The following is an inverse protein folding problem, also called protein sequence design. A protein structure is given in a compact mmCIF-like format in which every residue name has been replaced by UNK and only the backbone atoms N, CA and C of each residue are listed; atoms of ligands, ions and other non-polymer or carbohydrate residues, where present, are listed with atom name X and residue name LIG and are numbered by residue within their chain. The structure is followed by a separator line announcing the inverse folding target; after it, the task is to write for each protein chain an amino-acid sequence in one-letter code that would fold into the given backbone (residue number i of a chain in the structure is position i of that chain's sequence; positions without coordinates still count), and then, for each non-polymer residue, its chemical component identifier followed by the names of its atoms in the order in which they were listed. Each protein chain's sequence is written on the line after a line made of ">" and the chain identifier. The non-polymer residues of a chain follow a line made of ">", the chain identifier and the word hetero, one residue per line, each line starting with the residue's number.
data_IF_044115308903
#
_entry.id   IF_044115308903
#
_cell.length_a   1.000
_cell.length_b   1.000
_cell.length_c   1.000
_cell.angle_alpha   90.00
_cell.angle_beta   90.00
_cell.angle_gamma   90.00
#
_symmetry.space_group_name_H-M   'P 1'
#
loop_
_entity.id
_entity.type
_entity.pdbx_description
1 polymer ?
#
# COMPACT_ATOMS: atom_id res chain seq x y z
N UNK A 1 46.65 -23.29 -7.14
CA UNK A 1 45.68 -22.12 -7.22
C UNK A 1 44.31 -21.92 -7.43
N UNK A 2 43.59 -22.41 -7.14
CA UNK A 2 41.70 -23.02 -7.09
C UNK A 2 41.17 -21.24 -7.66
N UNK A 3 40.75 -20.44 -8.28
CA UNK A 3 40.36 -19.63 -8.62
C UNK A 3 38.85 -19.79 -8.24
N UNK A 4 38.22 -19.38 -6.98
CA UNK A 4 37.26 -19.18 -6.49
C UNK A 4 36.31 -18.68 -7.54
N UNK A 5 35.38 -18.84 -8.65
CA UNK A 5 34.39 -18.04 -9.05
C UNK A 5 33.43 -17.70 -8.37
N UNK A 6 33.21 -16.43 -7.97
CA UNK A 6 32.07 -15.76 -7.17
C UNK A 6 30.96 -15.77 -7.82
N UNK A 7 30.10 -16.35 -7.49
CA UNK A 7 28.37 -16.11 -8.28
C UNK A 7 28.01 -15.12 -7.95
N UNK A 8 28.31 -14.06 -8.57
CA UNK A 8 27.63 -12.66 -9.15
C UNK A 8 26.10 -12.77 -8.68
N UNK A 9 25.05 -12.76 -7.33
CA UNK A 9 23.65 -13.20 -7.97
C UNK A 9 23.17 -11.98 -8.50
N UNK A 10 22.69 -12.08 -9.32
CA UNK A 10 22.08 -10.98 -10.01
C UNK A 10 20.80 -10.88 -9.33
N UNK A 11 20.72 -9.05 -9.47
CA UNK A 11 20.09 -8.56 -8.32
C UNK A 11 18.45 -8.15 -9.41
N UNK A 12 16.91 -8.33 -8.66
CA UNK A 12 16.15 -8.50 -9.08
C UNK A 12 15.97 -7.37 -9.48
N UNK A 13 15.44 -6.83 -11.05
CA UNK A 13 14.96 -5.58 -10.97
C UNK A 13 13.84 -5.09 -10.42
N UNK A 14 13.75 -4.06 -9.84
CA UNK A 14 12.23 -3.71 -9.60
C UNK A 14 11.58 -2.49 -10.50
N UNK A 15 12.33 -2.59 -11.27
CA UNK A 15 11.20 -1.22 -12.36
C UNK A 15 10.93 -2.13 -13.62
N UNK A 16 9.60 -1.82 -13.53
CA UNK A 16 8.28 -2.09 -14.35
C UNK A 16 7.01 -1.21 -14.69
N UNK A 17 6.53 -1.31 -15.78
CA UNK A 17 5.70 -0.66 -15.94
C UNK A 17 4.66 -1.40 -16.51
N UNK A 18 3.15 -1.30 -16.24
CA UNK A 18 1.78 -2.27 -16.58
C UNK A 18 1.05 -0.74 -17.35
N UNK A 19 -0.11 -0.95 -17.69
CA UNK A 19 -0.92 -0.47 -18.90
C UNK A 19 -2.31 -1.20 -18.93
N UNK A 20 -3.32 -0.53 -18.52
CA UNK A 20 -4.79 -0.49 -18.91
C UNK A 20 -5.60 0.37 -19.42
N UNK A 21 -5.66 0.14 -20.92
CA UNK A 21 -6.88 1.02 -21.52
C UNK A 21 -7.66 1.51 -20.85
N UNK A 22 -8.19 2.45 -20.31
CA UNK A 22 -9.87 3.40 -20.38
C UNK A 22 -10.43 4.21 -21.38
N UNK A 23 -11.77 4.07 -21.71
CA UNK A 23 -12.37 4.49 -22.10
C UNK A 23 -11.76 5.99 -23.44
N UNK A 24 -11.32 6.66 -22.36
CA UNK A 24 -10.66 7.97 -23.04
C UNK A 24 -9.50 7.97 -22.87
N UNK A 25 -8.39 7.64 -22.14
CA UNK A 25 -7.24 7.48 -21.98
C UNK A 25 -6.34 6.09 -21.69
N UNK A 26 -5.47 5.98 -20.84
CA UNK A 26 -5.21 4.57 -20.02
C UNK A 26 -4.76 5.12 -18.30
N UNK A 27 -4.33 3.89 -17.74
CA UNK A 27 -3.64 3.66 -16.19
C UNK A 27 -2.84 3.33 -16.59
N UNK A 28 -1.34 4.00 -16.00
CA UNK A 28 0.09 3.18 -16.23
C UNK A 28 0.45 3.23 -15.07
N UNK A 29 0.83 2.27 -14.29
CA UNK A 29 1.37 1.94 -13.03
C UNK A 29 2.86 1.72 -13.29
N UNK A 30 3.62 2.42 -12.52
CA UNK A 30 5.12 1.80 -12.49
C UNK A 30 5.76 1.76 -11.01
N UNK A 31 6.84 0.76 -10.68
CA UNK A 31 7.17 -0.02 -9.83
C UNK A 31 9.24 0.61 -10.28
N UNK A 32 9.46 0.61 -8.78
CA UNK A 32 11.48 0.73 -9.22
C UNK A 32 12.21 0.24 -8.09
N UNK A 33 13.47 -0.42 -8.98
CA UNK A 33 14.66 -1.03 -7.59
C UNK A 33 14.96 -0.04 -6.55
N UNK A 34 14.79 1.52 -6.52
CA UNK A 34 14.62 2.30 -5.44
C UNK A 34 13.92 1.56 -4.37
N UNK A 35 12.98 1.18 -4.49
CA UNK A 35 12.05 1.45 -3.45
C UNK A 35 11.52 -0.28 -3.55
N UNK A 36 12.26 -1.10 -3.86
CA UNK A 36 12.20 -2.69 -3.68
C UNK A 36 11.23 -3.21 -4.93
N UNK A 37 11.21 -2.63 -5.75
CA UNK A 37 9.54 -2.79 -6.82
C UNK A 37 8.20 -2.77 -6.06
N UNK A 38 8.29 -1.64 -4.81
CA UNK A 38 7.20 -1.07 -4.92
C UNK A 38 6.39 -0.14 -5.73
N UNK A 39 5.07 0.30 -5.30
CA UNK A 39 4.29 1.03 -6.58
C UNK A 39 4.79 2.64 -6.33
N UNK A 40 5.42 2.93 -7.28
CA UNK A 40 5.85 4.72 -6.72
C UNK A 40 5.31 5.53 -7.81
N UNK A 41 4.70 5.25 -8.70
CA UNK A 41 3.51 5.71 -10.13
C UNK A 41 2.47 5.57 -10.43
N UNK A 42 1.37 6.17 -10.00
CA UNK A 42 -0.03 5.33 -10.94
C UNK A 42 -0.45 6.79 -11.29
N UNK A 43 -0.49 6.92 -12.89
CA UNK A 43 -1.04 8.07 -13.86
C UNK A 43 -1.99 7.69 -14.26
N UNK A 44 -3.35 8.31 -14.57
CA UNK A 44 -4.40 8.42 -15.49
C UNK A 44 -4.72 10.01 -16.18
N UNK A 45 -4.65 10.02 -17.28
CA UNK A 45 -4.51 11.15 -17.99
C UNK A 45 -3.74 12.31 -18.11
N UNK A 46 -2.45 11.40 -17.77
CA UNK A 46 -1.16 12.24 -17.41
C UNK A 46 -1.43 12.93 -16.17
N UNK A 47 -2.34 12.37 -14.94
CA UNK A 47 -2.09 13.18 -13.59
C UNK A 47 -1.64 11.70 -12.34
N UNK A 48 -0.85 12.26 -12.13
CA UNK A 48 0.09 11.44 -11.33
C UNK A 48 -1.02 11.64 -9.66
N UNK A 49 -0.99 10.28 -9.65
CA UNK A 49 -1.75 10.12 -7.81
C UNK A 49 -1.30 9.46 -6.92
N UNK A 50 0.07 8.93 -6.97
CA UNK A 50 1.05 8.89 -5.92
C UNK A 50 2.22 9.93 -6.25
N UNK A 51 2.17 10.35 -4.42
CA UNK A 51 3.45 10.89 -3.91
C UNK A 51 4.56 9.81 -3.36
N UNK A 52 5.73 9.69 -4.40
CA UNK A 52 7.03 8.92 -4.19
C UNK A 52 8.10 9.20 -3.84
N UNK A 53 8.23 10.75 -2.85
CA UNK A 53 9.47 11.52 -2.23
C UNK A 53 10.02 10.80 -1.93
N UNK A 54 9.94 9.92 -0.89
CA UNK A 54 10.78 9.16 0.43
C UNK A 54 10.33 7.45 -0.27
N UNK A 55 11.06 7.03 1.18
CA UNK A 55 10.85 5.21 0.92
C UNK A 55 9.55 4.98 1.67
N UNK A 56 8.88 6.14 2.56
CA UNK A 56 7.54 5.90 2.89
C UNK A 56 6.52 6.13 2.57
N UNK A 57 6.29 7.16 1.04
CA UNK A 57 5.12 7.68 0.51
C UNK A 57 5.07 6.50 -0.86
N UNK A 58 4.35 5.70 -0.83
CA UNK A 58 3.79 5.51 -2.88
C UNK A 58 2.33 4.41 -1.90
N UNK A 59 2.52 3.89 -3.20
CA UNK A 59 0.63 2.63 -3.29
C UNK A 59 1.35 1.81 -2.56
N UNK A 60 1.85 1.40 -1.43
CA UNK A 60 2.40 0.36 -0.93
C UNK A 60 1.54 -0.67 0.53
N UNK A 61 2.48 -1.28 1.36
CA UNK A 61 1.93 -2.21 2.62
C UNK A 61 2.88 -2.12 3.67
N UNK A 62 2.28 -1.93 4.67
CA UNK A 62 2.90 -2.17 6.02
C UNK A 62 2.11 -2.75 6.95
N UNK A 63 2.80 -2.92 7.98
CA UNK A 63 2.73 -3.86 9.09
C UNK A 63 3.18 -3.45 10.55
N UNK A 64 1.94 -3.44 11.23
CA UNK A 64 2.82 -3.46 12.74
C UNK A 64 2.14 -4.17 14.18
N UNK A 65 3.24 -5.04 14.54
CA UNK A 65 3.26 -6.01 15.73
C UNK A 65 3.43 -4.91 17.15
N UNK A 66 2.44 -5.98 18.29
CA UNK A 66 2.88 -5.86 19.30
C UNK A 66 4.32 -6.35 20.33
N UNK A 67 4.76 -7.43 19.55
CA UNK A 67 6.23 -7.33 20.33
C UNK A 67 6.43 -8.21 21.59
N UNK A 68 5.04 -8.74 22.38
CA UNK A 68 4.90 -8.80 23.68
C UNK A 68 4.63 -7.67 24.63
N UNK A 69 4.25 -6.38 23.89
CA UNK A 69 3.70 -4.68 24.86
C UNK A 69 3.00 -4.82 23.59
N UNK A 70 1.48 -3.71 23.72
CA UNK A 70 0.84 -3.39 23.41
C UNK A 70 1.51 -2.67 22.09
N UNK A 71 1.10 -2.38 20.78
CA UNK A 71 1.10 -1.93 19.63
C UNK A 71 1.59 -0.06 20.02
N UNK A 72 3.10 -0.04 19.24
CA UNK A 72 2.92 1.34 19.64
C UNK A 72 2.97 1.89 18.10
N UNK A 73 3.03 3.05 17.14
CA UNK A 73 3.05 2.97 16.06
C UNK A 73 4.38 3.14 15.86
N UNK A 74 5.05 2.61 14.13
CA UNK A 74 6.25 2.41 13.87
C UNK A 74 7.14 1.31 14.81
N UNK A 75 7.18 1.47 15.90
CA UNK A 75 8.21 0.77 17.02
C UNK A 75 8.40 -0.62 16.21
N UNK A 76 7.62 -1.64 15.94
CA UNK A 76 7.88 -2.90 15.01
C UNK A 76 6.75 -2.80 14.07
N UNK A 77 7.41 -2.22 13.00
CA UNK A 77 6.49 -1.72 11.61
C UNK A 77 7.74 -2.03 10.09
N UNK A 78 7.20 -3.47 9.59
CA UNK A 78 7.85 -3.82 8.79
C UNK A 78 6.98 -2.96 7.74
N UNK A 79 7.80 -2.66 6.59
CA UNK A 79 7.12 -2.02 5.66
C UNK A 79 7.51 -2.46 3.70
N UNK A 80 6.83 -2.02 3.03
CA UNK A 80 7.18 -2.75 1.57
C UNK A 80 8.70 -2.33 1.13
N UNK A 81 8.72 -0.56 1.09
CA UNK A 81 9.42 0.43 0.29
C UNK A 81 11.05 0.28 1.10
N UNK A 82 10.81 -0.02 2.14
CA UNK A 82 11.97 0.34 2.70
C UNK A 82 12.30 1.27 4.27
N UNK A 83 13.33 1.36 4.36
CA UNK A 83 13.56 2.25 6.19
C UNK A 83 13.15 3.52 6.04
N UNK A 84 12.56 4.30 6.94
CA UNK A 84 13.16 5.75 7.04
C UNK A 84 14.23 6.61 6.76
N UNK A 85 15.38 5.62 6.94
CA UNK A 85 16.66 5.97 6.74
C UNK A 85 17.13 5.84 5.10
N UNK A 86 16.25 5.23 4.50
CA UNK A 86 16.45 5.41 3.17
C UNK A 86 16.19 6.82 2.45
N UNK A 87 15.22 7.49 3.43
CA UNK A 87 14.89 8.62 2.82
C UNK A 87 14.41 8.80 1.55
N UNK A 88 14.94 9.49 0.67
CA UNK A 88 14.74 9.92 -0.69
C UNK A 88 15.76 9.08 -2.10
N UNK A 89 16.41 8.21 -1.01
CA UNK A 89 17.65 7.15 -0.78
C UNK A 89 17.46 6.55 -2.39
N UNK A 90 18.47 6.10 -3.57
CA UNK A 90 18.06 5.34 -4.73
C UNK A 90 18.21 3.85 -4.60
N UNK A 91 17.96 3.42 -3.06
CA UNK A 91 18.38 2.05 -2.70
C UNK A 91 17.49 1.51 -1.36
N UNK A 92 16.65 0.50 -1.27
CA UNK A 92 15.94 0.27 -0.06
C UNK A 92 16.56 -0.70 0.58
N UNK A 93 16.37 -0.75 2.06
CA UNK A 93 16.69 -1.46 3.17
C UNK A 93 15.45 -2.64 3.22
N UNK A 94 14.82 -2.94 2.15
CA UNK A 94 13.73 -4.27 2.15
C UNK A 94 14.24 -4.71 1.02
N UNK A 95 14.12 -5.93 1.05
CA UNK A 95 14.14 -6.67 -0.06
C UNK A 95 14.00 -7.61 -1.61
N UNK A 96 14.06 -6.50 -2.56
CA UNK A 96 12.75 -7.49 -3.61
C UNK A 96 13.43 -9.04 -4.06
N UNK A 97 12.85 -10.01 -4.13
CA UNK A 97 12.91 -11.25 -4.04
C UNK A 97 12.66 -11.72 -5.66
N UNK A 98 11.49 -11.17 -6.23
CA UNK A 98 11.23 -11.32 -7.77
C UNK A 98 10.24 -10.12 -7.47
N UNK A 99 10.06 -10.35 -9.18
CA UNK A 99 9.50 -9.18 -10.21
C UNK A 99 8.84 -9.57 -11.70
N UNK A 100 7.26 -9.69 -11.74
CA UNK A 100 7.34 -9.95 -13.47
C UNK A 100 6.32 -8.79 -13.82
N UNK A 101 5.98 -8.25 -14.89
CA UNK A 101 4.95 -7.00 -15.06
C UNK A 101 4.83 -7.93 -16.65
N UNK A 102 3.51 -8.04 -17.16
CA UNK A 102 3.17 -8.51 -18.56
C UNK A 102 1.85 -7.76 -18.67
N UNK A 103 1.71 -7.01 -19.92
CA UNK A 103 0.59 -6.00 -20.45
C UNK A 103 -0.06 -5.48 -19.35
N UNK A 104 -1.05 -5.90 -18.40
CA UNK A 104 -1.84 -4.76 -17.25
C UNK A 104 -1.74 -5.61 -15.95
N UNK A 105 -0.60 -6.54 -16.15
CA UNK A 105 -0.49 -7.05 -14.70
C UNK A 105 0.72 -7.64 -14.32
N UNK A 106 1.31 -7.03 -12.83
CA UNK A 106 2.46 -6.95 -12.22
C UNK A 106 2.46 -8.09 -11.08
N UNK A 107 3.29 -8.97 -10.97
CA UNK A 107 3.64 -9.83 -9.15
C UNK A 107 4.97 -9.73 -8.91
N UNK A 108 4.90 -9.26 -7.71
CA UNK A 108 5.96 -8.91 -6.93
C UNK A 108 6.54 -9.98 -5.70
N UNK A 109 7.13 -10.48 -5.17
CA UNK A 109 7.50 -10.85 -3.16
C UNK A 109 9.02 -9.98 -2.96
N UNK A 110 8.62 -9.31 -1.98
CA UNK A 110 10.21 -8.75 -1.12
C UNK A 110 9.55 -9.33 -0.02
N UNK A 111 10.97 -9.01 0.78
CA UNK A 111 11.18 -9.31 2.04
C UNK A 111 11.38 -8.14 2.62
N UNK A 112 10.46 -7.00 3.94
CA UNK A 112 10.02 -6.10 4.09
C UNK A 112 11.10 -5.68 4.71
N UNK A 113 11.83 -4.17 5.23
CA UNK A 113 12.37 -3.65 6.27
C UNK A 113 11.73 -3.32 7.39
N UNK A 114 12.25 -2.89 8.14
CA UNK A 114 11.50 -2.16 9.89
C UNK A 114 11.54 -0.65 9.22
N UNK A 115 10.44 -0.38 9.13
CA UNK A 115 10.54 1.56 9.40
C UNK A 115 11.56 1.98 10.11
N UNK A 116 11.93 1.81 11.30
CA UNK A 116 12.63 2.13 12.19
C UNK A 116 14.09 1.33 12.36
N UNK A 117 15.29 2.19 12.03
CA UNK A 117 16.08 1.05 12.64
C UNK A 117 16.45 0.47 14.04
N UNK A 118 17.35 -0.12 14.21
CA UNK A 118 17.29 -0.40 15.43
C UNK A 118 18.19 0.76 16.28
N UNK A 119 17.21 1.08 17.64
CA UNK A 119 18.14 2.08 18.05
C UNK A 119 17.20 3.67 17.97
N UNK A 120 16.63 3.67 16.79
CA UNK A 120 15.49 4.64 16.07
C UNK A 120 14.62 4.86 17.36
N UNK A 121 13.97 5.99 17.26
CA UNK A 121 12.44 6.18 17.97
C UNK A 121 11.46 6.62 17.26
N UNK A 122 10.52 6.36 17.37
CA UNK A 122 9.01 7.39 17.13
C UNK A 122 8.59 8.00 18.30
N UNK A 123 8.80 9.19 18.36
CA UNK A 123 8.62 9.79 19.67
C UNK A 123 9.46 9.50 20.86
N UNK A 124 8.81 8.89 21.86
CA UNK A 124 9.40 8.61 22.98
C UNK A 124 9.80 7.31 22.91
N UNK A 125 8.82 6.29 22.32
CA UNK A 125 9.32 4.66 21.80
C UNK A 125 10.21 4.63 20.98
N UNK A 126 11.22 3.43 21.39
CA UNK A 126 12.36 3.07 21.33
C UNK A 126 11.75 1.70 19.90
N UNK A 127 12.48 1.82 18.58
CA UNK A 127 12.18 0.44 18.21
C UNK A 127 12.64 -0.89 18.67
N UNK A 128 11.43 -1.81 18.42
CA UNK A 128 12.01 -3.07 19.12
C UNK A 128 12.34 -3.84 18.26
N UNK A 129 13.06 -3.82 17.11
CA UNK A 129 13.69 -4.85 16.21
C UNK A 129 14.96 -4.63 16.26
N UNK A 130 16.06 -5.51 16.46
CA UNK A 130 17.29 -5.94 16.49
C UNK A 130 17.88 -5.38 14.73
N UNK A 131 17.50 -5.83 13.73
CA UNK A 131 17.68 -5.95 12.74
C UNK A 131 16.89 -4.85 11.73
N UNK A 132 17.44 -4.25 10.41
CA UNK A 132 16.96 -3.51 9.91
C UNK A 132 15.54 -4.37 8.95
N UNK A 133 16.08 -5.60 8.13
CA UNK A 133 15.65 -6.15 7.18
C UNK A 133 14.57 -7.87 8.45
N UNK A 134 13.47 -7.24 7.91
CA UNK A 134 12.69 -7.89 9.11
C UNK A 134 12.19 -9.10 8.27
N UNK A 135 11.44 -10.68 9.13
CA UNK A 135 11.61 -11.54 8.42
C UNK A 135 10.02 -12.03 7.83
N UNK A 136 9.72 -10.44 7.54
CA UNK A 136 8.06 -10.80 6.94
C UNK A 136 8.59 -10.44 4.98
N UNK A 137 7.42 -11.47 5.18
CA UNK A 137 7.18 -11.49 3.14
C UNK A 137 6.25 -11.31 2.73
N UNK A 138 6.05 -10.21 2.03
CA UNK A 138 5.26 -9.67 1.32
C UNK A 138 5.33 -10.22 -0.18
N UNK A 139 3.88 -10.43 -0.93
CA UNK A 139 3.96 -11.37 -2.04
C UNK A 139 2.77 -10.16 -2.59
N UNK A 140 2.38 -9.60 -3.81
CA UNK A 140 2.00 -8.62 -4.40
C UNK A 140 1.00 -9.09 -6.22
N UNK A 141 0.15 -8.98 -6.16
CA UNK A 141 -0.67 -9.27 -7.74
C UNK A 141 -0.95 -8.07 -7.88
N UNK A 142 -0.99 -7.48 -9.07
CA UNK A 142 -2.27 -5.49 -9.36
C UNK A 142 -2.43 -6.40 -10.55
N UNK A 143 -3.43 -6.05 -11.25
CA UNK A 143 -4.12 -6.20 -12.00
C UNK A 143 -4.81 -4.76 -12.95
N UNK A 144 -4.53 -3.68 -13.47
CA UNK A 144 -5.26 -3.29 -14.27
C UNK A 144 -6.57 -3.34 -15.35
N UNK A 145 -7.82 -2.71 -14.62
CA UNK A 145 -9.29 -3.36 -15.78
C UNK A 145 -9.91 -4.93 -14.91
N UNK A 146 -9.39 -4.61 -13.91
CA UNK A 146 -10.37 -5.87 -13.25
C UNK A 146 -11.70 -6.10 -13.24
N UNK A 147 -12.15 -7.51 -13.48
CA UNK A 147 -13.91 -7.82 -13.41
C UNK A 147 -14.45 -6.50 -14.52
N UNK A 148 -13.40 -6.72 -15.89
CA UNK A 148 -13.91 -5.96 -16.92
C UNK A 148 -14.54 -4.34 -16.91
N UNK A 149 -13.50 -3.73 -16.09
CA UNK A 149 -14.20 -2.76 -15.72
C UNK A 149 -12.40 -2.11 -16.07
N UNK A 150 -12.40 -1.34 -17.01
CA UNK A 150 -11.17 -0.44 -17.20
C UNK A 150 -10.00 0.54 -16.07
N UNK A 151 -11.39 1.11 -15.27
CA UNK A 151 -10.60 2.31 -14.22
C UNK A 151 -10.64 1.64 -13.03
N UNK A 152 -10.79 0.05 -12.80
CA UNK A 152 -10.67 -0.58 -11.54
C UNK A 152 -9.46 -1.52 -11.81
N UNK A 153 -8.75 -1.40 -10.57
CA UNK A 153 -6.96 -1.97 -10.50
C UNK A 153 -7.41 -2.83 -8.97
N UNK A 154 -7.51 -4.02 -9.33
CA UNK A 154 -7.67 -5.24 -8.41
C UNK A 154 -5.93 -5.23 -7.89
N UNK A 155 -6.07 -4.97 -6.69
CA UNK A 155 -4.88 -5.29 -5.74
C UNK A 155 -4.49 -6.74 -4.70
N UNK A 156 -3.96 -7.42 -4.79
CA UNK A 156 -4.15 -8.54 -3.80
C UNK A 156 -2.81 -8.40 -3.07
N UNK A 157 -2.54 -8.71 -2.12
CA UNK A 157 -1.20 -8.99 -1.20
C UNK A 157 -1.42 -9.92 -0.38
N UNK A 158 -0.08 -10.43 -0.08
CA UNK A 158 -0.54 -11.74 1.81
C UNK A 158 1.06 -11.27 2.58
N UNK A 159 0.93 -11.10 3.20
CA UNK A 159 1.98 -11.18 4.82
C UNK A 159 2.18 -12.61 4.72
N UNK A 160 3.63 -13.02 4.68
CA UNK A 160 3.56 -13.97 5.27
C UNK A 160 4.77 -14.14 6.81
N UNK A 161 4.14 -14.45 7.59
CA UNK A 161 4.88 -14.47 9.19
C UNK A 161 6.09 -15.49 9.11
N UNK A 162 7.26 -15.05 9.88
CA UNK A 162 7.97 -16.53 10.18
C UNK A 162 7.61 -17.55 11.23
N UNK A 163 7.81 -18.70 11.69
CA UNK A 163 7.15 -19.46 12.71
C UNK A 163 8.04 -19.31 13.84
N UNK A 164 8.87 -18.31 13.74
CA UNK A 164 9.52 -18.04 15.00
C UNK A 164 8.98 -16.87 15.64
N UNK A 165 8.31 -16.13 15.24
CA UNK A 165 7.71 -15.22 15.59
C UNK A 165 6.49 -15.10 16.42
N UNK A 166 6.19 -14.71 17.05
CA UNK A 166 5.04 -14.54 17.91
C UNK A 166 4.63 -13.42 17.92
N UNK A 167 3.32 -12.73 18.02
CA UNK A 167 2.72 -11.50 18.17
C UNK A 167 1.42 -11.97 18.90
N UNK A 168 0.33 -11.21 19.88
CA UNK A 168 -0.73 -11.20 20.45
C UNK A 168 -1.32 -10.31 19.21
N UNK A 169 -1.32 -9.41 18.87
CA UNK A 169 -1.98 -8.86 17.71
C UNK A 169 -0.87 -8.25 16.56
N UNK A 170 -1.49 -7.99 15.60
CA UNK A 170 -1.31 -7.85 14.68
C UNK A 170 -2.28 -6.22 13.79
N UNK A 171 -1.60 -5.34 13.03
CA UNK A 171 -2.30 -4.01 12.62
C UNK A 171 -1.86 -4.50 11.25
N UNK A 172 -2.70 -5.17 9.96
CA UNK A 172 -1.78 -5.02 8.72
C UNK A 172 -2.76 -3.66 7.79
N UNK A 173 -1.62 -2.81 7.50
CA UNK A 173 -1.72 -1.91 6.71
C UNK A 173 -1.70 -2.48 5.24
N UNK A 174 -2.92 -3.18 4.91
CA UNK A 174 -3.15 -3.97 3.96
C UNK A 174 -2.40 -3.23 2.26
N UNK A 175 -3.18 -2.05 1.86
CA UNK A 175 -2.71 -1.08 1.26
C UNK A 175 -3.08 0.55 1.82
N UNK A 176 -2.09 0.94 1.05
CA UNK A 176 -2.14 2.43 1.76
C UNK A 176 -1.54 3.18 0.31
N UNK A 177 -2.27 4.33 0.67
CA UNK A 177 -2.28 5.48 -0.41
C UNK A 177 -1.27 6.89 -0.16
N UNK A 178 -0.19 6.88 -0.82
CA UNK A 178 0.13 8.27 -0.26
C UNK A 178 -0.28 9.15 -1.44
N UNK A 179 -1.24 10.31 -1.54
CA UNK A 179 -1.19 11.28 -2.80
C UNK A 179 -0.94 12.38 -2.57
N UNK A 180 -0.62 13.49 -4.14
CA UNK A 180 0.03 14.78 -3.98
C UNK A 180 -1.21 15.40 -3.07
N UNK A 181 -1.01 16.41 -2.48
CA UNK A 181 -1.63 17.47 -1.18
C UNK A 181 -2.68 18.34 -2.12
N UNK A 182 -2.92 18.10 -3.60
CA UNK A 182 -4.28 18.72 -4.55
C UNK A 182 -4.94 17.79 -4.52
N UNK A 183 -4.96 15.93 -3.99
CA UNK A 183 -6.34 15.68 -3.56
C UNK A 183 -6.79 16.17 -2.40
N UNK A 184 -6.98 17.33 -2.50
CA UNK A 184 -7.17 17.50 -1.09
C UNK A 184 -8.80 17.34 -0.26
N UNK A 185 -9.68 17.16 -1.41
CA UNK A 185 -10.81 16.68 -0.94
C UNK A 185 -11.38 15.18 -0.57
N UNK A 186 -12.09 14.96 0.61
CA UNK A 186 -12.05 13.44 1.51
C UNK A 186 -13.47 13.33 1.79
N UNK A 187 -14.02 11.75 1.14
CA UNK A 187 -15.11 11.34 1.22
C UNK A 187 -15.38 10.30 1.79
N UNK A 188 -16.10 9.52 2.59
CA UNK A 188 -16.66 8.24 2.51
C UNK A 188 -17.39 7.55 1.60
N UNK A 189 -17.44 6.95 1.26
CA UNK A 189 -18.80 6.08 0.10
C UNK A 189 -19.85 5.60 1.62
N UNK A 190 -20.94 5.96 1.20
CA UNK A 190 -21.68 5.30 2.19
C UNK A 190 -22.79 4.28 1.49
N UNK A 191 -22.86 2.70 1.70
CA UNK A 191 -23.09 1.89 0.33
C UNK A 191 -24.69 1.77 0.86
N UNK A 192 -25.42 2.91 1.76
CA UNK A 192 -27.00 2.65 2.00
C UNK A 192 -27.57 4.09 1.11
N UNK A 193 -26.76 4.73 1.03
CA UNK A 193 -27.17 5.74 0.38
C UNK A 193 -26.66 5.55 -0.97
N UNK A 194 -25.53 5.39 -1.28
CA UNK A 194 -24.98 4.14 -2.50
C UNK A 194 -24.12 6.51 -3.24
N UNK A 195 -23.66 7.44 -2.13
CA UNK A 195 -22.90 8.58 -2.02
C UNK A 195 -21.73 8.69 -1.45
N UNK A 196 -21.45 9.48 -2.03
CA UNK A 196 -19.83 10.49 -1.55
C UNK A 196 -20.42 11.18 -0.55
N UNK A 197 -20.23 10.88 0.88
CA UNK A 197 -20.17 12.10 1.86
C UNK A 197 -18.70 12.47 2.73
N UNK A 198 -18.68 13.80 2.49
CA UNK A 198 -17.63 14.81 2.38
C UNK A 198 -17.14 13.75 4.10
N UNK A 199 -15.61 13.99 4.25
CA UNK A 199 -15.20 13.87 5.47
C UNK A 199 -13.88 15.13 5.60
N UNK A 200 -13.93 14.90 7.23
CA UNK A 200 -12.61 15.69 7.75
C UNK A 200 -11.34 15.27 7.07
N UNK A 201 -10.23 16.24 6.32
CA UNK A 201 -8.55 15.50 6.03
C UNK A 201 -8.14 14.95 7.23
N UNK A 202 -8.42 14.75 8.29
CA UNK A 202 -7.93 13.53 9.25
C UNK A 202 -7.57 13.78 10.41
N UNK A 203 -6.02 13.39 10.99
CA UNK A 203 -6.52 11.96 11.07
C UNK A 203 -8.07 11.34 11.56
N UNK A 204 -7.91 10.34 11.04
CA UNK A 204 -8.96 9.26 11.92
C UNK A 204 -9.28 8.09 10.78
N UNK A 205 -10.08 7.15 11.17
CA UNK A 205 -10.67 6.04 10.40
C UNK A 205 -12.09 5.42 10.77
N UNK A 206 -12.62 4.94 9.93
CA UNK A 206 -14.50 4.91 9.78
C UNK A 206 -14.49 3.55 8.95
N UNK A 207 -15.32 2.61 9.16
CA UNK A 207 -15.20 1.32 8.57
C UNK A 207 -15.80 1.67 7.05
N UNK A 208 -16.20 2.72 6.37
CA UNK A 208 -16.56 2.80 5.33
C UNK A 208 -15.66 3.02 4.05
N UNK A 209 -15.53 3.05 2.85
CA UNK A 209 -14.99 3.13 1.69
C UNK A 209 -14.30 4.68 1.63
N UNK A 210 -13.29 4.82 1.52
CA UNK A 210 -12.39 6.58 1.36
C UNK A 210 -12.00 6.62 0.53
N UNK A 211 -12.52 7.89 -0.45
CA UNK A 211 -12.57 8.50 -1.79
C UNK A 211 -11.33 10.19 -1.60
N UNK A 212 -9.80 9.73 -2.04
CA UNK A 212 -9.21 11.39 -1.68
C UNK A 212 -9.86 11.81 -3.42
N UNK A 213 -9.67 13.35 -3.68
CA UNK A 213 -9.93 13.88 -5.17
C UNK A 213 -9.70 14.94 -5.10
N UNK A 214 -8.95 15.81 -6.33
CA UNK A 214 -8.98 17.52 -6.79
C UNK A 214 -10.25 18.12 -6.06
N UNK A 215 -10.57 19.22 -6.16
CA UNK A 215 -11.39 19.89 -5.16
C UNK A 215 -12.54 19.95 -6.45
N UNK A 216 -12.11 20.08 -7.38
CA UNK A 216 -13.20 19.76 -9.16
C UNK A 216 -13.55 18.95 -9.42
N UNK A 217 -12.88 17.42 -8.78
CA UNK A 217 -13.30 16.30 -8.78
C UNK A 217 -13.03 15.82 -10.07
N UNK A 218 -12.10 16.54 -10.66
CA UNK A 218 -11.77 15.82 -12.06
C UNK A 218 -11.05 14.39 -12.47
N UNK A 219 -10.23 14.62 -11.00
CA UNK A 219 -9.55 13.57 -10.65
C UNK A 219 -9.64 13.06 -9.38
N UNK A 220 -9.84 11.64 -8.81
CA UNK A 220 -10.00 10.77 -7.85
C UNK A 220 -9.51 9.81 -7.55
N UNK A 221 -9.17 9.50 -6.50
CA UNK A 221 -8.78 7.30 -6.21
C UNK A 221 -9.70 7.25 -5.26
N UNK A 222 -10.58 5.90 -4.85
CA UNK A 222 -11.12 5.28 -4.51
C UNK A 222 -10.68 3.77 -3.67
N UNK A 223 -10.62 3.77 -2.76
CA UNK A 223 -10.36 2.45 -1.94
C UNK A 223 -11.45 1.26 -1.71
N UNK A 224 -11.62 -0.14 -2.15
CA UNK A 224 -12.86 -1.03 -1.73
C UNK A 224 -12.36 -2.63 -1.08
N UNK A 225 -12.40 -2.95 -0.26
CA UNK A 225 -12.11 -3.94 0.27
C UNK A 225 -13.43 -5.18 0.28
N UNK A 226 -13.45 -6.16 -0.10
CA UNK A 226 -14.79 -7.20 0.30
C UNK A 226 -14.35 -8.05 1.25
N UNK A 227 -13.10 -8.11 2.06
CA UNK A 227 -13.00 -8.65 3.24
C UNK A 227 -13.71 -7.94 3.88
N UNK A 228 -14.53 -9.40 5.31
CA UNK A 228 -15.04 -8.33 6.20
C UNK A 228 -14.53 -8.39 7.81
N UNK A 229 -13.31 -9.06 7.62
CA UNK A 229 -12.61 -8.75 8.97
C UNK A 229 -12.13 -7.95 9.67
N UNK A 230 -12.63 -7.20 10.84
CA UNK A 230 -12.28 -6.28 10.95
C UNK A 230 -10.99 -5.15 10.75
N UNK A 231 -11.84 -4.10 9.35
CA UNK A 231 -11.30 -3.86 9.11
C UNK A 231 -11.67 -2.32 9.17
N UNK A 232 -10.86 -1.21 8.74
CA UNK A 232 -11.19 0.18 8.80
C UNK A 232 -10.02 1.01 7.35
N UNK A 233 -10.86 2.13 7.53
CA UNK A 233 -10.13 3.12 6.06
C UNK A 233 -10.09 4.31 6.93
N UNK A 234 -8.81 4.22 6.58
CA UNK A 234 -8.06 5.44 7.50
C UNK A 234 -8.00 6.43 6.37
N UNK A 235 -7.82 8.09 7.21
CA UNK A 235 -7.10 9.33 5.87
C UNK A 235 -6.57 10.15 7.44
N UNK A 236 -5.30 10.50 6.47
CA UNK A 236 -4.90 11.80 7.13
C UNK A 236 -3.91 13.02 5.75
N UNK A 237 -3.59 14.38 6.22
CA UNK A 237 -3.10 15.07 5.85
C UNK A 237 -2.05 15.27 6.53
N UNK A 238 -1.18 15.82 5.59
CA UNK A 238 0.07 15.75 6.42
C UNK A 238 0.67 17.44 5.79
N UNK A 239 0.25 18.17 6.85
CA UNK A 239 -0.17 19.61 6.58
C UNK A 239 -0.04 19.91 5.40
N UNK A 240 -0.22 21.08 4.88
CA UNK A 240 -1.16 22.27 3.64
C UNK A 240 -0.56 21.99 2.75
N UNK A 241 0.63 21.79 2.52
CA UNK A 241 1.28 21.62 1.70
C UNK A 241 2.19 20.20 1.43
N UNK A 242 2.03 18.97 1.93
CA UNK A 242 2.16 18.02 2.03
C UNK A 242 1.75 17.15 1.55
N UNK A 243 1.83 15.87 1.85
CA UNK A 243 1.39 14.72 1.14
C UNK A 243 -0.26 14.62 1.81
N UNK A 244 -1.17 13.67 0.88
CA UNK A 244 -2.28 13.36 1.59
C UNK A 244 -2.51 11.51 1.70
N UNK A 245 -2.87 11.15 2.77
CA UNK A 245 -3.03 9.66 2.59
C UNK A 245 -4.35 8.90 3.25
N UNK A 246 -4.66 7.84 2.25
CA UNK A 246 -5.50 6.95 3.11
C UNK A 246 -5.05 5.47 3.01
N UNK A 247 -5.84 4.86 3.98
CA UNK A 247 -5.11 3.51 3.77
C UNK A 247 -6.44 1.89 4.10
N UNK A 248 -6.53 1.46 4.08
CA UNK A 248 -7.20 0.16 4.59
C UNK A 248 -6.40 -1.01 5.31
N UNK A 249 -7.26 -1.07 6.31
CA UNK A 249 -6.25 -1.81 7.70
C UNK A 249 -6.85 -2.81 8.08
N UNK A 250 -6.39 -4.47 8.38
CA UNK A 250 -6.97 -5.28 9.30
C UNK A 250 -6.34 -5.57 10.34
N UNK A 251 -7.27 -5.45 11.41
CA UNK A 251 -6.62 -6.10 12.69
C UNK A 251 -6.98 -7.49 13.00
N UNK A 252 -5.74 -8.25 13.66
CA UNK A 252 -5.37 -9.78 13.84
C UNK A 252 -5.13 -9.84 15.78
N UNK A 253 -5.95 -10.80 15.72
CA UNK A 253 -5.97 -10.98 17.31
C UNK A 253 -4.93 -12.26 17.28
N UNK A 254 -3.96 -12.79 18.41
CA UNK A 254 -3.51 -13.78 18.26
C UNK A 254 -2.87 -14.41 17.08
N UNK A 255 -2.39 -13.85 16.17
CA UNK A 255 -2.03 -13.99 14.71
C UNK A 255 -1.08 -15.32 15.00
N UNK A 256 -1.57 -16.62 14.20
CA UNK A 256 -0.69 -17.53 14.33
C UNK A 256 0.89 -17.49 14.05
N UNK A 257 1.44 -18.21 14.29
CA UNK A 257 3.47 -18.27 13.83
C UNK A 257 3.15 -19.06 12.38
N UNK A 258 3.88 -18.46 11.41
CA UNK A 258 4.00 -18.69 9.93
C UNK A 258 2.86 -18.17 9.35
N UNK A 259 1.69 -17.83 9.94
CA UNK A 259 0.70 -17.78 8.90
C UNK A 259 0.64 -16.80 7.87
N UNK A 260 -0.37 -16.79 6.83
CA UNK A 260 -0.10 -16.00 6.03
C UNK A 260 -1.79 -15.28 5.99
N UNK A 261 -1.43 -13.89 5.73
CA UNK A 261 -2.41 -13.51 5.71
C UNK A 261 -2.99 -12.87 4.24
N UNK A 262 -3.67 -13.08 3.44
CA UNK A 262 -4.32 -12.34 2.39
C UNK A 262 -5.41 -11.67 2.65
N UNK A 263 -4.95 -10.21 1.73
CA UNK A 263 -6.15 -9.21 1.32
C UNK A 263 -6.47 -9.00 0.16
N UNK A 264 -7.48 -8.56 -0.08
CA UNK A 264 -7.98 -8.09 -1.34
C UNK A 264 -8.59 -6.44 -1.61
N UNK A 265 -7.87 -5.66 -2.30
CA UNK A 265 -8.25 -4.74 -2.59
C UNK A 265 -9.01 -4.15 -3.96
N UNK A 266 -9.61 -3.78 -4.45
CA UNK A 266 -10.09 -2.57 -5.76
C UNK A 266 -9.89 -1.34 -5.08
N UNK A 267 -9.02 -0.61 -6.55
CA UNK A 267 -8.54 0.74 -6.49
C UNK A 267 -9.16 1.51 -7.44
N UNK A 268 -10.31 2.19 -7.24
CA UNK A 268 -11.16 2.80 -7.97
C UNK A 268 -9.83 4.33 -8.68
N UNK A 269 -10.16 4.34 -9.79
CA UNK A 269 -9.44 5.83 -10.16
C UNK A 269 -10.28 6.70 -11.51
N UNK A 270 -10.64 7.38 -11.21
CA UNK A 270 -11.35 8.49 -12.72
C UNK A 270 -11.98 9.78 -12.05
N UNK A 271 -12.25 10.15 -12.52
CA UNK A 271 -13.28 11.16 -12.04
C UNK A 271 -14.24 11.18 -10.51
N UNK A 272 -14.51 12.05 -9.80
CA UNK A 272 -14.84 11.93 -8.55
C UNK A 272 -16.22 10.97 -8.83
N UNK A 273 -17.39 11.44 -10.00
CA UNK A 273 -18.39 10.39 -10.16
C UNK A 273 -18.34 9.10 -10.68
N UNK A 274 -17.38 8.90 -11.44
CA UNK A 274 -16.51 7.33 -12.04
C UNK A 274 -16.36 6.86 -10.69
N UNK A 275 -15.75 7.60 -9.69
CA UNK A 275 -14.91 6.45 -8.28
C UNK A 275 -16.17 6.21 -7.86
N UNK A 276 -17.39 7.12 -7.55
CA UNK A 276 -18.48 6.82 -6.74
C UNK A 276 -19.32 5.60 -7.31
N UNK A 277 -19.42 5.89 -8.72
CA UNK A 277 -20.33 4.63 -9.33
C UNK A 277 -19.41 3.23 -9.48
N UNK A 278 -18.08 3.48 -9.43
CA UNK A 278 -17.29 1.84 -9.17
C UNK A 278 -17.92 1.27 -7.70
N UNK A 279 -17.63 2.08 -6.45
CA UNK A 279 -17.55 1.95 -5.40
C UNK A 279 -19.23 1.34 -5.40
N UNK A 280 -19.96 2.16 -5.51
CA UNK A 280 -21.48 1.21 -5.81
C UNK A 280 -21.57 0.47 -6.24
N UNK A 281 -20.85 0.00 -7.59
CA UNK A 281 -21.04 -1.48 -8.22
C UNK A 281 -20.25 -2.56 -7.47
N UNK A 282 -19.12 -2.12 -6.52
CA UNK A 282 -18.25 -3.12 -5.67
C UNK A 282 -19.16 -3.41 -4.76
N UNK A 283 -19.82 -2.59 -3.94
CA UNK A 283 -20.81 -2.58 -2.66
C UNK A 283 -21.81 -3.28 -3.11
N UNK A 284 -22.58 -3.68 -4.21
CA UNK A 284 -23.49 -4.47 -4.25
C UNK A 284 -23.14 -5.85 -5.15
N UNK A 285 -21.80 -6.02 -5.07
CA UNK A 285 -21.55 -7.30 -5.82
C UNK A 285 -21.29 -8.65 -5.37
N UNK A 286 -21.56 -9.46 -5.26
CA UNK A 286 -21.15 -11.12 -4.71
C UNK A 286 -19.89 -11.38 -5.08
N UNK A 287 -18.87 -11.40 -4.03
CA UNK A 287 -17.16 -11.78 -4.15
C UNK A 287 -17.31 -12.78 -3.54
#
# INVERSE_FOLDING_TARGET
>A
MFAVAGIVALQVSGDAVIRGRTPDSEIVITTTSRLAGAIHSLKWRGKEFIDSTDHGRQLQSAANFDQGTPITAETYNPTEAGSRRDGAGQTSSSRLLSLTATGNRLTSKCQMAFWLTPGERSGPNLAKNSAVLSHWLLSKEVTIGALGRPQLIEYRVTFAGHPDEQNNEAVFESLTGYMPAEFSSFYRFDAQSAKLEPLSDGPGEQPDPVVLSTPDGAFAMGIFSPDKARKGYGRWRFGPEKVVKWNCVFRVQQPQRGARFPYLHYVAVGTKEQVAEKLKWLSSSKF
#
